data_IF_322918366545
#
_entry.id   IF_322918366545
#
_cell.length_a   1.000
_cell.length_b   1.000
_cell.length_c   1.000
_cell.angle_alpha   90.00
_cell.angle_beta   90.00
_cell.angle_gamma   90.00
#
_symmetry.space_group_name_H-M   'P 1'
#
loop_
_entity.id
_entity.type
_entity.pdbx_description
1 polymer ?
#
# COMPACT_ATOMS: atom_id res chain seq x y z
N UNK A 1 10.86 12.53 5.90
CA UNK A 1 11.29 11.44 4.50
C UNK A 1 10.96 11.78 3.85
N UNK A 2 11.72 12.16 2.52
CA UNK A 2 11.22 12.41 1.54
C UNK A 2 10.37 11.15 0.97
N UNK A 3 9.21 11.50 0.09
CA UNK A 3 8.22 10.86 -0.37
C UNK A 3 8.89 9.90 -1.26
N UNK A 4 8.48 8.96 -1.49
CA UNK A 4 9.11 7.82 -2.15
C UNK A 4 8.21 6.67 -2.65
N UNK A 5 8.79 5.64 -3.99
CA UNK A 5 7.66 5.00 -4.26
C UNK A 5 8.21 3.17 -4.36
N UNK A 6 7.45 2.58 -3.83
CA UNK A 6 7.31 1.56 -3.04
C UNK A 6 6.32 0.29 -4.28
N UNK A 7 6.89 -0.75 -5.29
CA UNK A 7 6.92 -1.49 -6.40
C UNK A 7 6.20 -2.67 -5.39
N UNK A 8 5.25 -3.38 -5.29
CA UNK A 8 5.18 -4.95 -5.12
C UNK A 8 4.15 -5.55 -6.04
N UNK A 9 4.59 -6.61 -6.84
CA UNK A 9 3.89 -7.54 -7.61
C UNK A 9 3.08 -6.38 -8.77
N UNK A 10 4.02 -5.15 -9.03
CA UNK A 10 3.54 -4.81 -9.69
C UNK A 10 2.46 -3.35 -9.49
N UNK A 11 2.18 -3.39 -8.12
CA UNK A 11 1.39 -2.37 -7.17
C UNK A 11 2.02 -1.68 -7.03
N UNK A 12 1.95 -0.24 -6.86
CA UNK A 12 2.71 1.15 -6.64
C UNK A 12 2.40 1.78 -5.54
N UNK A 13 2.96 2.14 -4.79
CA UNK A 13 2.57 2.77 -3.31
C UNK A 13 3.69 3.91 -3.16
N UNK A 14 2.70 5.61 -3.53
CA UNK A 14 3.89 6.54 -2.89
C UNK A 14 3.58 6.59 -1.24
N UNK A 15 5.00 6.62 -0.92
CA UNK A 15 5.08 6.69 0.89
C UNK A 15 5.08 8.26 1.32
N UNK A 16 4.26 8.71 2.06
CA UNK A 16 4.99 10.03 2.29
C UNK A 16 5.24 9.58 4.27
N UNK A 17 6.03 10.73 4.56
CA UNK A 17 6.14 11.22 5.98
C UNK A 17 4.56 11.84 6.25
N UNK A 18 4.05 11.69 7.49
CA UNK A 18 3.29 12.49 8.39
C UNK A 18 3.70 12.62 9.88
N UNK A 19 3.09 13.82 10.44
CA UNK A 19 2.83 13.50 11.94
C UNK A 19 1.77 13.49 12.23
N UNK A 20 1.41 12.61 13.02
CA UNK A 20 0.37 12.18 14.08
C UNK A 20 -0.30 14.03 14.85
N UNK A 21 -1.05 13.68 15.22
CA UNK A 21 -1.59 15.12 16.14
C UNK A 21 -0.84 14.91 17.59
N UNK A 22 -0.66 13.50 18.05
CA UNK A 22 0.14 12.82 19.68
C UNK A 22 1.90 13.70 19.17
N UNK A 23 2.16 14.12 17.97
CA UNK A 23 3.37 14.61 17.47
C UNK A 23 4.34 12.81 17.31
N UNK A 24 3.81 11.95 17.05
CA UNK A 24 4.17 10.39 16.79
C UNK A 24 4.27 10.32 14.79
N UNK A 25 5.63 9.74 15.12
CA UNK A 25 5.69 9.39 13.09
C UNK A 25 4.34 8.59 12.48
N UNK A 26 4.03 8.79 11.24
CA UNK A 26 2.90 7.92 10.85
C UNK A 26 3.31 8.30 8.78
N UNK A 27 3.48 7.04 8.22
CA UNK A 27 3.72 7.11 7.10
C UNK A 27 2.38 6.71 6.44
N UNK A 28 1.93 7.70 5.29
CA UNK A 28 0.98 7.62 4.70
C UNK A 28 0.93 6.76 3.04
N UNK A 29 0.63 5.78 2.77
CA UNK A 29 0.51 5.05 1.81
C UNK A 29 -0.36 5.01 0.83
N UNK A 30 -0.11 5.56 -0.25
CA UNK A 30 -1.25 6.37 -1.50
C UNK A 30 -0.92 5.04 -2.06
N UNK A 31 -1.81 4.18 -2.64
CA UNK A 31 -2.08 2.81 -3.77
C UNK A 31 -2.00 3.95 -5.05
N UNK A 32 -1.42 4.17 -5.95
CA UNK A 32 -1.21 4.85 -7.20
C UNK A 32 -2.14 4.28 -8.27
N UNK A 33 -1.96 2.97 -8.13
CA UNK A 33 -2.30 1.82 -9.80
C UNK A 33 -3.57 1.13 -8.59
N UNK A 34 -3.96 1.66 -7.49
CA UNK A 34 -4.72 0.41 -6.80
C UNK A 34 -6.20 0.85 -7.18
N UNK A 35 -6.92 0.12 -5.89
CA UNK A 35 -8.63 0.62 -6.33
C UNK A 35 -8.97 1.83 -6.00
N UNK A 36 -10.62 2.44 -6.65
CA UNK A 36 -10.74 3.40 -5.95
C UNK A 36 -9.93 4.85 -6.94
N UNK A 37 -9.69 4.19 -7.86
CA UNK A 37 -8.75 5.31 -9.35
C UNK A 37 -7.44 5.63 -8.41
N UNK A 38 -7.39 5.03 -8.14
CA UNK A 38 -5.43 5.25 -6.81
C UNK A 38 -5.54 6.15 -5.90
N UNK A 39 -7.07 6.20 -5.20
CA UNK A 39 -6.95 6.99 -4.09
C UNK A 39 -7.40 5.80 -2.65
N UNK A 40 -7.34 4.95 -2.97
CA UNK A 40 -6.63 3.84 -1.71
C UNK A 40 -5.72 3.48 -1.66
N UNK A 41 -5.67 3.29 0.20
CA UNK A 41 -4.49 3.53 0.53
C UNK A 41 -4.33 3.06 2.71
N UNK A 42 -3.74 2.97 2.80
CA UNK A 42 -3.38 2.66 4.25
C UNK A 42 -2.29 3.74 4.99
N UNK A 43 -2.79 3.83 6.33
CA UNK A 43 -1.50 4.76 7.08
C UNK A 43 -0.89 3.55 8.59
N UNK A 44 0.14 3.84 8.34
CA UNK A 44 1.03 2.92 9.65
C UNK A 44 1.52 4.11 10.56
N UNK A 45 0.78 4.32 11.97
CA UNK A 45 1.54 4.90 12.79
C UNK A 45 2.82 4.32 13.63
N UNK A 46 3.81 4.68 13.74
CA UNK A 46 4.83 4.37 14.53
C UNK A 46 5.37 4.68 15.72
N UNK A 47 4.99 3.66 16.69
CA UNK A 47 4.56 3.33 17.97
C UNK A 47 6.24 3.78 19.18
N UNK A 48 7.55 3.86 18.47
CA UNK A 48 8.80 4.73 18.45
C UNK A 48 9.70 4.41 17.52
N UNK A 49 10.03 5.51 17.30
CA UNK A 49 11.22 6.44 16.56
C UNK A 49 10.65 6.00 15.10
N UNK A 50 11.51 6.20 13.89
CA UNK A 50 11.20 6.32 12.66
C UNK A 50 11.17 4.69 12.20
N UNK A 51 10.17 4.67 11.48
CA UNK A 51 10.01 3.34 10.43
C UNK A 51 11.04 3.39 9.36
N UNK A 52 12.26 2.09 9.05
CA UNK A 52 13.15 2.36 8.14
C UNK A 52 12.27 2.18 6.73
N UNK A 53 12.72 2.97 5.46
CA UNK A 53 11.96 2.15 4.17
C UNK A 53 12.16 0.86 3.92
N UNK A 54 12.59 0.13 4.40
CA UNK A 54 12.92 -1.23 4.13
C UNK A 54 11.10 -2.14 4.76
N UNK A 55 11.63 -1.33 5.87
CA UNK A 55 10.29 -1.81 6.94
C UNK A 55 9.06 -1.64 6.22
N UNK A 56 9.10 -0.16 5.86
CA UNK A 56 7.70 0.18 5.11
C UNK A 56 7.50 -0.94 3.85
N UNK A 57 8.62 -1.15 2.60
CA UNK A 57 8.20 -2.03 1.99
C UNK A 57 7.46 -3.43 2.41
N UNK A 58 8.17 -4.00 3.60
CA UNK A 58 7.63 -4.87 4.10
C UNK A 58 5.98 -5.25 4.52
N UNK A 59 5.99 -4.01 4.86
CA UNK A 59 4.41 -3.75 5.55
C UNK A 59 3.27 -3.20 4.28
N UNK A 60 4.37 -2.77 2.71
CA UNK A 60 3.12 -2.13 1.87
C UNK A 60 2.88 -3.56 0.61
N UNK A 61 3.78 -4.77 1.05
CA UNK A 61 4.21 -6.71 0.48
C UNK A 61 2.80 -7.19 1.71
N UNK A 62 3.36 -7.10 2.85
CA UNK A 62 2.01 -7.78 3.60
C UNK A 62 0.62 -7.15 3.21
N UNK A 63 -0.14 -5.88 3.43
CA UNK A 63 -0.92 -5.43 3.45
C UNK A 63 -1.09 -5.67 1.72
N UNK A 64 -0.99 -5.76 0.25
CA UNK A 64 -1.11 -6.28 -1.25
C UNK A 64 -1.70 -8.06 -0.79
N UNK A 65 -1.00 -8.56 0.28
CA UNK A 65 -1.21 -10.33 0.16
C UNK A 65 -2.20 -10.18 1.01
N UNK A 66 -2.57 -9.39 2.02
CA UNK A 66 -3.69 -9.77 2.82
C UNK A 66 -5.21 -8.53 2.18
N UNK A 67 -4.76 -8.03 0.98
CA UNK A 67 -5.41 -7.56 0.41
C UNK A 67 -6.05 -8.42 -0.34
N UNK A 68 -5.47 -9.23 -1.37
CA UNK A 68 -5.99 -9.88 -2.22
C UNK A 68 -5.95 -11.87 -2.06
N UNK A 69 -5.62 -11.70 -0.43
CA UNK A 69 -5.45 -13.45 -0.09
C UNK A 69 -6.93 -13.61 0.33
N UNK A 70 -6.47 -15.28 0.86
CA UNK A 70 -8.25 -15.38 1.19
C UNK A 70 -8.42 -14.97 2.55
N UNK A 71 -10.02 -14.32 2.26
CA UNK A 71 -10.32 -13.17 3.06
C UNK A 71 -10.21 -11.66 3.12
N UNK A 72 -9.62 -11.75 2.20
CA UNK A 72 -9.10 -10.32 2.12
C UNK A 72 -9.90 -9.48 1.68
N UNK A 73 -10.13 -7.95 1.81
CA UNK A 73 -11.34 -7.00 0.95
C UNK A 73 -11.14 -7.12 -0.58
N UNK A 74 -9.89 -7.24 -0.87
CA UNK A 74 -10.04 -7.02 -2.37
C UNK A 74 -11.01 -7.07 -3.44
N UNK A 75 -11.26 -9.00 -3.25
CA UNK A 75 -12.68 -9.49 -4.30
C UNK A 75 -13.84 -8.69 -3.26
N UNK A 76 -13.91 -8.43 -2.37
CA UNK A 76 -15.31 -8.07 -1.64
C UNK A 76 -16.02 -6.60 -1.90
N UNK A 77 -14.66 -5.82 -1.18
CA UNK A 77 -14.89 -4.34 -1.42
C UNK A 77 -14.73 -3.54 -3.20
N UNK A 78 -13.97 -4.25 -3.81
CA UNK A 78 -13.28 -3.91 -5.01
C UNK A 78 -13.60 -4.84 -6.01
N UNK A 79 -14.56 -5.50 -6.21
CA UNK A 79 -14.84 -6.40 -7.37
C UNK A 79 -13.86 -5.96 -8.66
N UNK A 80 -14.11 -4.97 -9.27
CA UNK A 80 -13.89 -4.60 -10.35
C UNK A 80 -11.90 -4.22 -10.52
N UNK A 81 -11.21 -4.14 -9.51
CA UNK A 81 -9.85 -3.93 -9.04
C UNK A 81 -9.18 -5.47 -9.17
N UNK A 82 -8.51 -5.53 -10.25
CA UNK A 82 -7.49 -6.73 -10.68
C UNK A 82 -6.05 -6.33 -10.22
N UNK A 83 -5.23 -7.53 -9.62
CA UNK A 83 -3.47 -6.80 -9.49
C UNK A 83 -3.12 -7.09 -10.70
N UNK A 84 -1.87 -5.91 -10.58
CA UNK A 84 -1.45 -4.89 -11.51
C UNK A 84 -0.43 -6.38 -12.08
N UNK A 85 -0.39 -6.85 -11.74
CA UNK A 85 0.50 -8.34 -12.03
C UNK A 85 -0.03 -9.26 -13.20
N UNK A 86 -1.38 -9.11 -12.98
CA UNK A 86 -2.48 -10.01 -13.49
C UNK A 86 -2.95 -9.27 -14.91
N UNK A 87 -3.50 -7.85 -14.69
CA UNK A 87 -3.31 -6.39 -15.76
C UNK A 87 -2.30 -6.55 -16.89
N UNK A 88 -1.26 -6.67 -16.16
CA UNK A 88 0.14 -6.89 -17.64
C UNK A 88 0.67 -8.36 -18.30
N UNK A 89 -0.41 -9.31 -17.67
CA UNK A 89 -0.37 -10.39 -18.43
C UNK A 89 -1.32 -10.89 -18.85
N UNK A 90 -1.88 -10.03 -20.13
CA UNK A 90 -2.93 -10.23 -20.99
C UNK A 90 -3.03 -11.35 -22.05
N UNK A 91 -2.72 -12.55 -21.29
CA UNK A 91 -2.59 -13.73 -22.08
C UNK A 91 -3.59 -15.15 -21.52
N UNK A 92 -4.35 -15.01 -22.34
CA UNK A 92 -4.95 -15.82 -23.63
C UNK A 92 -6.00 -15.50 -24.38
#
# INVERSE_FOLDING_TARGET
MEPFEVVVRGEVFRVGDRRQPDGGPSYDFTWLNGPAGGTYGFTIGATSGRILRSELEVHARQFVEAFYGPGGIGGTDFPDHVPAEVERDPRE
#
